data_IF_095088389471
#
_entry.id   IF_095088389471
#
_cell.length_a   1.000
_cell.length_b   1.000
_cell.length_c   1.000
_cell.angle_alpha   90.00
_cell.angle_beta   90.00
_cell.angle_gamma   90.00
#
_symmetry.space_group_name_H-M   'P 1'
#
loop_
_entity.id
_entity.type
_entity.pdbx_description
1 polymer ?
#
# COMPACT_ATOMS: atom_id res chain seq x y z
N UNK A 1 -1.08 -7.16 16.68
CA UNK A 1 -1.42 -7.08 14.83
C UNK A 1 -1.58 -6.10 14.53
N UNK A 2 -1.48 -5.59 12.91
CA UNK A 2 -1.34 -4.61 12.51
C UNK A 2 -2.13 -5.25 11.08
N UNK A 3 -3.24 -3.99 10.59
CA UNK A 3 -3.67 -3.99 9.67
C UNK A 3 -3.12 -3.22 8.65
N UNK A 4 -2.57 -3.79 6.98
CA UNK A 4 -2.24 -3.13 6.22
C UNK A 4 -2.57 -2.86 5.08
N UNK A 5 -2.99 -1.88 4.54
CA UNK A 5 -3.59 -1.97 2.92
C UNK A 5 -2.59 -1.56 2.22
N UNK A 6 -3.16 -2.41 1.21
CA UNK A 6 -2.09 -2.19 -0.16
C UNK A 6 -2.73 -2.52 -1.18
N UNK A 7 -2.37 -1.45 -2.16
CA UNK A 7 -3.23 -1.19 -3.37
C UNK A 7 -1.92 -1.55 -4.98
N UNK A 8 -0.82 -1.49 -4.10
CA UNK A 8 0.10 -1.71 -5.30
C UNK A 8 1.01 -2.72 -5.30
N UNK A 9 2.18 -2.72 -5.49
CA UNK A 9 3.63 -3.94 -5.69
C UNK A 9 3.29 -4.87 -4.61
N UNK A 10 3.20 -4.57 -3.21
CA UNK A 10 3.28 -5.11 -2.16
C UNK A 10 2.00 -6.32 -2.19
N UNK A 11 1.15 -7.07 -3.21
CA UNK A 11 0.21 -7.86 -3.64
C UNK A 11 0.96 -8.74 -4.31
N UNK A 12 2.08 -8.79 -4.88
CA UNK A 12 3.13 -9.80 -5.11
C UNK A 12 3.60 -10.50 -4.11
N UNK A 13 3.29 -12.02 -5.00
CA UNK A 13 3.87 -13.25 -3.81
C UNK A 13 5.45 -12.59 -3.82
N UNK A 14 6.08 -12.65 -5.12
CA UNK A 14 7.53 -12.50 -5.31
C UNK A 14 7.77 -11.51 -4.29
N UNK A 15 7.16 -10.34 -4.00
CA UNK A 15 7.82 -9.23 -3.41
C UNK A 15 7.52 -9.99 -1.72
N UNK A 16 6.06 -10.13 -1.65
CA UNK A 16 5.92 -10.94 -0.27
C UNK A 16 6.94 -11.32 0.28
N UNK A 17 7.70 -12.77 -0.28
CA UNK A 17 8.55 -14.13 0.12
C UNK A 17 9.93 -13.03 0.21
N UNK A 18 10.03 -12.23 -0.91
CA UNK A 18 11.49 -10.96 -0.43
C UNK A 18 11.29 -10.32 0.65
N UNK A 19 10.43 -10.12 1.18
CA UNK A 19 10.33 -8.88 2.36
C UNK A 19 10.05 -9.83 4.07
N UNK A 20 9.14 -10.54 3.60
CA UNK A 20 8.76 -11.64 4.59
C UNK A 20 9.12 -12.89 4.88
N UNK A 21 9.50 -13.48 3.84
CA UNK A 21 10.12 -15.24 3.58
C UNK A 21 8.56 -16.05 3.69
N UNK A 22 7.57 -15.04 3.92
CA UNK A 22 6.25 -15.71 3.55
C UNK A 22 5.33 -15.17 2.70
N UNK A 23 4.31 -15.73 2.71
CA UNK A 23 3.16 -15.01 2.03
C UNK A 23 1.86 -14.57 3.05
N UNK A 24 1.20 -13.23 2.65
CA UNK A 24 0.75 -12.32 3.74
C UNK A 24 -1.11 -13.15 3.61
N UNK A 25 -1.97 -13.63 4.15
CA UNK A 25 -3.41 -13.51 4.20
C UNK A 25 -4.03 -12.23 4.23
N UNK A 26 -4.76 -11.76 2.82
CA UNK A 26 -5.57 -10.75 2.63
C UNK A 26 -7.08 -10.99 2.74
N UNK A 27 -7.78 -9.95 2.71
CA UNK A 27 -9.30 -9.47 2.10
C UNK A 27 -8.99 -8.76 1.39
N UNK A 28 -10.42 -8.65 0.25
CA UNK A 28 -10.24 -7.19 -0.31
C UNK A 28 -11.42 -6.12 0.50
N UNK A 29 -10.70 -5.01 0.02
CA UNK A 29 -11.16 -3.59 0.80
C UNK A 29 -11.34 -2.34 -0.01
N UNK A 30 -11.31 -1.48 0.03
CA UNK A 30 -11.43 -0.24 -0.53
C UNK A 30 -11.08 0.87 0.31
N UNK A 31 -10.15 1.86 0.08
CA UNK A 31 -10.43 3.22 0.49
C UNK A 31 -10.55 4.59 -0.44
N UNK A 32 -11.86 5.02 0.30
CA UNK A 32 -12.59 6.05 -0.69
C UNK A 32 -12.06 7.39 -0.27
N UNK A 33 -12.30 8.01 -1.25
CA UNK A 33 -11.97 9.30 -1.71
C UNK A 33 -10.04 9.75 -2.07
N UNK A 34 -9.86 8.64 -2.71
CA UNK A 34 -9.09 8.54 -3.08
C UNK A 34 -8.32 8.37 -4.37
N UNK A 35 -7.75 8.37 -5.53
CA UNK A 35 -7.98 7.94 -6.76
C UNK A 35 -5.79 7.36 -6.49
N UNK A 36 -5.60 6.54 -7.40
CA UNK A 36 -4.25 5.99 -8.00
C UNK A 36 -3.96 6.93 -9.30
N UNK A 37 -2.91 7.51 -9.12
CA UNK A 37 -2.02 8.30 -10.30
C UNK A 37 -0.50 7.62 -10.30
N UNK A 38 -0.75 7.71 -11.77
CA UNK A 38 0.57 6.88 -12.64
C UNK A 38 2.12 7.76 -12.15
N UNK A 39 3.19 7.56 -11.39
CA UNK A 39 4.40 8.00 -11.03
C UNK A 39 5.54 7.45 -12.09
N UNK A 40 6.28 8.21 -12.83
CA UNK A 40 7.10 7.34 -13.31
C UNK A 40 8.52 7.47 -12.48
N UNK A 41 8.80 6.74 -11.90
CA UNK A 41 10.48 6.69 -10.97
C UNK A 41 11.64 6.45 -12.19
N UNK A 42 12.57 7.17 -11.74
CA UNK A 42 13.69 6.75 -12.41
C UNK A 42 14.78 5.99 -11.33
N UNK A 43 14.89 4.98 -11.82
CA UNK A 43 15.57 3.77 -11.21
C UNK A 43 17.16 3.69 -11.85
N UNK A 44 18.11 2.94 -11.08
CA UNK A 44 19.40 2.08 -11.75
C UNK A 44 19.17 1.96 -13.65
N UNK A 45 18.50 1.62 -13.46
CA UNK A 45 18.14 0.71 -14.54
C UNK A 45 17.38 0.56 -15.59
N UNK A 46 16.40 2.30 -15.26
CA UNK A 46 15.77 2.79 -16.12
C UNK A 46 14.55 3.70 -15.76
N UNK A 47 13.42 3.36 -16.27
CA UNK A 47 11.82 3.99 -15.77
C UNK A 47 11.17 3.52 -15.42
N UNK A 48 10.64 3.16 -13.83
CA UNK A 48 9.59 2.31 -13.69
C UNK A 48 8.33 2.76 -13.37
N UNK A 49 7.76 2.32 -13.95
CA UNK A 49 5.98 2.33 -13.67
C UNK A 49 5.41 2.16 -12.27
N UNK A 50 5.18 2.97 -11.61
CA UNK A 50 4.48 3.06 -9.92
C UNK A 50 3.35 3.66 -9.60
N UNK A 51 2.54 3.66 -8.88
CA UNK A 51 1.25 4.02 -8.95
C UNK A 51 0.78 4.25 -7.19
N UNK A 52 0.45 5.90 -7.15
CA UNK A 52 0.79 6.67 -5.67
C UNK A 52 -0.83 6.69 -5.52
N UNK A 53 -1.26 6.35 -4.41
CA UNK A 53 -2.74 7.06 -3.94
C UNK A 53 -2.31 8.49 -3.33
N UNK A 54 -3.77 9.16 -4.24
CA UNK A 54 -3.93 10.88 -4.03
C UNK A 54 -4.78 11.31 -3.53
N UNK A 55 -5.30 12.16 -2.72
CA UNK A 55 -6.86 12.82 -2.64
C UNK A 55 -7.61 13.12 -3.59
N UNK A 56 -8.77 12.11 -3.56
CA UNK A 56 -9.46 12.84 -5.03
C UNK A 56 -10.45 13.93 -4.45
N UNK A 57 -10.84 14.85 -5.31
CA UNK A 57 -12.14 15.78 -5.32
C UNK A 57 -13.63 15.39 -5.36
N UNK A 58 -13.41 13.86 -6.21
CA UNK A 58 -14.75 13.43 -6.20
C UNK A 58 -14.67 12.49 -4.92
N UNK A 59 -15.38 11.93 -3.88
CA UNK A 59 -15.75 11.84 -2.44
C UNK A 59 -16.17 9.96 -3.38
N UNK A 60 -16.59 9.80 -4.40
CA UNK A 60 -17.12 8.83 -4.81
C UNK A 60 -15.99 7.46 -5.54
N UNK A 61 -14.79 8.66 -5.74
CA UNK A 61 -13.50 7.54 -6.07
C UNK A 61 -12.31 6.69 -5.09
N UNK A 62 -12.90 5.56 -5.39
CA UNK A 62 -12.45 4.49 -4.58
C UNK A 62 -11.16 3.61 -5.35
N UNK A 63 -10.19 3.53 -4.90
CA UNK A 63 -8.95 2.60 -4.85
C UNK A 63 -9.44 1.38 -4.07
N UNK A 64 -9.43 0.39 -5.15
CA UNK A 64 -9.72 -1.16 -4.50
C UNK A 64 -8.24 -1.87 -4.63
N UNK A 65 -8.63 -2.15 -3.29
CA UNK A 65 -7.03 -3.00 -2.81
C UNK A 65 -7.20 -4.00 -1.48
N UNK A 66 -6.29 -4.70 -0.89
CA UNK A 66 -6.57 -5.35 0.04
C UNK A 66 -5.79 -5.25 1.21
N UNK A 67 -6.06 -6.42 2.39
CA UNK A 67 -6.03 -5.61 3.69
C UNK A 67 -5.14 -6.84 4.52
N UNK A 68 -3.57 -6.45 4.92
CA UNK A 68 -3.13 -8.01 4.97
C UNK A 68 -2.99 -7.70 6.56
N UNK A 69 -2.74 -9.11 7.14
CA UNK A 69 -2.67 -9.17 9.09
C UNK A 69 -1.12 -9.65 9.11
N UNK A 70 -0.56 -8.07 9.27
CA UNK A 70 0.84 -8.44 9.39
C UNK A 70 1.28 -7.60 10.98
N UNK A 71 2.66 -7.93 11.43
CA UNK A 71 3.28 -8.20 12.66
C UNK A 71 3.78 -6.71 12.95
N UNK A 72 4.01 -6.27 13.72
CA UNK A 72 4.77 -4.79 14.11
C UNK A 72 6.07 -5.06 13.38
N UNK A 73 6.73 -6.16 13.53
CA UNK A 73 8.19 -6.41 12.78
C UNK A 73 7.82 -6.40 11.11
N UNK A 74 6.67 -7.04 11.01
CA UNK A 74 6.75 -7.27 9.19
C UNK A 74 6.40 -5.79 8.87
N UNK A 75 5.66 -5.01 9.65
CA UNK A 75 5.18 -3.80 9.53
C UNK A 75 6.91 -2.51 9.51
N UNK A 76 7.77 -2.69 10.06
CA UNK A 76 9.03 -1.95 10.07
C UNK A 76 9.32 -2.54 9.24
N UNK A 77 9.52 -3.73 8.10
CA UNK A 77 9.79 -4.07 7.26
C UNK A 77 9.10 -3.26 5.69
N UNK A 78 8.37 -3.08 5.78
CA UNK A 78 7.61 -2.67 4.85
C UNK A 78 8.09 -1.30 5.19
N UNK A 79 8.07 -0.41 6.03
CA UNK A 79 8.83 0.74 5.99
C UNK A 79 10.14 1.08 5.39
N UNK A 80 10.55 0.37 5.63
CA UNK A 80 12.24 0.02 4.84
C UNK A 80 12.00 0.18 3.64
N UNK A 81 11.26 -0.89 3.26
CA UNK A 81 10.87 -1.31 1.91
C UNK A 81 10.32 0.24 0.65
N UNK A 82 9.46 0.70 1.86
CA UNK A 82 8.83 2.21 1.18
C UNK A 82 9.24 3.30 1.27
N UNK A 83 10.17 3.72 2.23
CA UNK A 83 10.79 4.48 3.04
C UNK A 83 11.49 5.75 2.09
N UNK A 84 11.86 5.49 1.09
CA UNK A 84 12.01 7.13 -0.04
C UNK A 84 11.41 7.16 -0.84
N UNK A 85 10.25 6.96 -0.84
CA UNK A 85 8.89 7.41 -1.79
C UNK A 85 7.71 7.75 -0.93
N UNK A 86 7.22 6.49 0.49
CA UNK A 86 5.75 6.58 0.74
C UNK A 86 6.48 7.06 2.43
N UNK A 87 4.92 7.46 3.11
CA UNK A 87 4.80 7.44 4.32
C UNK A 87 3.93 6.78 4.78
N UNK A 88 3.82 6.00 5.71
CA UNK A 88 2.37 5.53 6.19
C UNK A 88 1.88 6.53 7.16
N UNK A 89 0.54 6.29 6.34
CA UNK A 89 -0.66 7.12 7.35
C UNK A 89 -1.91 5.54 7.69
N UNK A 90 -2.70 5.97 8.73
CA UNK A 90 -3.61 5.01 9.36
C UNK A 90 -4.88 6.45 8.63
N UNK A 91 -5.37 5.13 7.88
CA UNK A 91 -6.62 5.40 7.41
C UNK A 91 -8.02 4.37 7.55
N UNK A 92 -9.09 4.95 7.48
CA UNK A 92 -10.30 3.94 7.46
C UNK A 92 -10.85 3.64 6.01
N UNK A 93 -11.42 2.47 6.10
CA UNK A 93 -11.72 1.38 4.90
C UNK A 93 -12.87 1.73 5.16
N UNK A 94 -13.09 1.18 3.97
CA UNK A 94 -15.18 1.41 3.24
C UNK A 94 -15.97 0.22 4.54
N UNK A 95 -14.98 -0.74 4.61
CA UNK A 95 -15.37 -1.77 5.15
C UNK A 95 -15.71 -1.63 7.27
N UNK A 96 -15.09 0.27 7.36
CA UNK A 96 -14.88 0.21 8.88
C UNK A 96 -13.53 -0.22 9.22
N UNK A 97 -12.83 -1.13 8.41
CA UNK A 97 -11.34 -1.16 9.23
C UNK A 97 -10.65 -0.31 9.20
N UNK A 98 -9.63 0.05 10.33
CA UNK A 98 -8.71 1.37 10.56
C UNK A 98 -7.32 0.23 9.98
N UNK A 99 -6.70 0.37 8.98
CA UNK A 99 -5.52 0.22 8.40
C UNK A 99 -4.31 1.41 8.34
N UNK A 100 -3.01 1.01 8.45
CA UNK A 100 -2.11 1.48 7.74
C UNK A 100 -2.28 1.31 6.19
N UNK A 101 -1.25 2.37 5.37
CA UNK A 101 -1.61 2.66 3.98
C UNK A 101 -0.35 3.66 3.82
N UNK A 102 0.79 2.96 2.69
CA UNK A 102 1.70 4.20 2.14
C UNK A 102 0.80 5.14 1.02
N UNK A 103 1.47 5.96 1.57
CA UNK A 103 1.19 7.28 0.25
C UNK A 103 2.06 8.22 -0.07
N UNK A 104 2.53 8.42 -0.88
CA UNK A 104 3.74 9.61 -1.53
C UNK A 104 3.47 10.61 -0.16
N UNK A 105 4.52 11.40 0.09
CA UNK A 105 4.31 12.22 1.35
C UNK A 105 4.37 14.02 0.53
#
# INVERSE_FOLDING_TARGET
MEKLFSYGTLRSKEVQMRLFNKTLTSTPDQLLGYKLKSLKIEEEFGMADYVVAVSSENHEDTIHGVVFNVTNEDLAKVDLFESNAYRRISVKLNSGITAWVYMES
#
